data_IF_817235753405
#
_entry.id   IF_817235753405
#
_cell.length_a   1.000
_cell.length_b   1.000
_cell.length_c   1.000
_cell.angle_alpha   90.00
_cell.angle_beta   90.00
_cell.angle_gamma   90.00
#
_symmetry.space_group_name_H-M   'P 1'
#
loop_
_entity.id
_entity.type
_entity.pdbx_description
1 polymer ?
#
# COMPACT_ATOMS: atom_id res chain seq x y z
N UNK A 1 13.39 -8.77 -8.48
CA UNK A 1 11.74 -8.70 -7.93
C UNK A 1 11.61 -7.40 -9.15
N UNK A 2 9.94 -7.27 -9.76
CA UNK A 2 9.77 -6.79 -10.62
C UNK A 2 8.32 -5.38 -9.69
N UNK A 3 8.26 -4.51 -10.58
CA UNK A 3 6.64 -4.34 -10.22
C UNK A 3 5.78 -4.26 -10.41
N UNK A 4 4.77 -4.73 -9.46
CA UNK A 4 3.61 -5.17 -9.50
C UNK A 4 2.63 -4.37 -9.43
N UNK A 5 1.55 -4.18 -10.26
CA UNK A 5 0.08 -3.64 -10.03
C UNK A 5 -0.75 -4.00 -9.38
N UNK A 6 -1.25 -3.75 -8.60
CA UNK A 6 -2.72 -3.94 -7.66
C UNK A 6 -3.49 -3.35 -7.81
N UNK A 7 -4.93 -3.91 -7.10
CA UNK A 7 -5.78 -3.13 -7.15
C UNK A 7 -6.33 -2.98 -5.33
N UNK A 8 -6.45 -1.52 -5.69
CA UNK A 8 -7.25 -1.12 -4.16
C UNK A 8 -8.47 -1.59 -3.95
N UNK A 9 -8.14 -2.27 -2.66
CA UNK A 9 -9.66 -2.48 -2.29
C UNK A 9 -10.96 -1.67 -1.86
N UNK A 10 -10.32 -0.42 -1.15
CA UNK A 10 -11.56 0.60 -1.05
C UNK A 10 -11.74 1.89 -2.13
N UNK A 11 -10.95 2.04 -3.24
CA UNK A 11 -11.16 2.66 -4.36
C UNK A 11 -11.06 2.22 -5.69
N UNK A 12 -11.02 0.84 -5.57
CA UNK A 12 -11.17 -0.23 -7.24
C UNK A 12 -9.73 0.32 -7.81
N UNK A 13 -9.03 1.19 -7.79
CA UNK A 13 -8.17 1.80 -8.32
C UNK A 13 -6.84 0.51 -8.55
N UNK A 14 -5.85 1.08 -9.65
CA UNK A 14 -4.82 0.25 -9.48
C UNK A 14 -3.83 0.90 -9.33
N UNK A 15 -3.08 0.23 -8.34
CA UNK A 15 -1.32 1.00 -8.03
C UNK A 15 -0.18 0.46 -8.25
N UNK A 16 0.49 0.64 -8.08
CA UNK A 16 2.03 0.03 -8.76
C UNK A 16 2.86 -0.25 -7.33
N UNK A 17 2.81 -1.32 -7.01
CA UNK A 17 3.51 -1.87 -5.58
C UNK A 17 5.07 -1.81 -6.44
N UNK A 18 5.80 -1.04 -6.09
CA UNK A 18 7.36 -1.18 -6.62
C UNK A 18 8.16 -1.99 -5.94
N UNK A 19 9.06 -2.10 -6.58
CA UNK A 19 10.61 -2.84 -6.29
C UNK A 19 10.99 -2.30 -4.94
N UNK A 20 11.29 -0.95 -4.46
CA UNK A 20 11.29 -0.79 -3.92
C UNK A 20 10.67 -0.54 -2.14
N UNK A 21 8.93 -0.47 -2.74
CA UNK A 21 8.24 -0.85 -1.54
C UNK A 21 8.35 -2.55 -1.40
N UNK A 22 8.58 -3.33 -2.08
CA UNK A 22 8.67 -4.96 -2.19
C UNK A 22 9.69 -4.92 -1.12
N UNK A 23 11.06 -4.37 -1.44
CA UNK A 23 12.03 -4.71 -0.55
C UNK A 23 11.69 -3.90 1.12
N UNK A 24 11.26 -2.72 1.13
CA UNK A 24 10.64 -1.59 2.52
C UNK A 24 10.26 -2.92 2.95
N UNK A 25 9.13 -3.60 2.60
CA UNK A 25 8.11 -4.38 3.09
C UNK A 25 8.87 -5.62 3.82
N UNK A 26 9.48 -6.37 3.03
CA UNK A 26 10.60 -7.57 3.53
C UNK A 26 11.93 -6.78 4.24
N UNK A 27 11.79 -6.02 4.73
CA UNK A 27 13.20 -5.37 5.62
C UNK A 27 11.92 -4.88 6.97
N UNK A 28 10.90 -4.68 6.58
CA UNK A 28 10.57 -4.44 7.90
C UNK A 28 9.55 -5.93 8.57
N UNK A 29 9.85 -7.10 7.96
CA UNK A 29 9.15 -8.30 8.19
C UNK A 29 7.67 -8.28 7.46
N UNK A 30 7.48 -7.71 7.08
CA UNK A 30 6.13 -7.65 6.63
C UNK A 30 6.10 -8.77 5.23
N UNK A 31 5.03 -9.61 5.41
CA UNK A 31 4.82 -10.90 4.41
C UNK A 31 3.81 -10.36 3.77
N UNK A 32 2.46 -9.33 3.88
CA UNK A 32 1.34 -8.84 3.15
C UNK A 32 2.10 -8.30 2.04
N UNK A 33 1.56 -8.46 1.00
CA UNK A 33 1.16 -7.15 0.15
C UNK A 33 0.27 -6.25 0.36
N UNK A 34 0.77 -4.81 -0.02
CA UNK A 34 -0.65 -3.54 0.08
C UNK A 34 -1.76 -3.97 -0.22
N UNK A 35 -3.09 -3.68 -0.01
CA UNK A 35 -4.36 -4.36 -0.30
C UNK A 35 -5.05 -2.85 -0.46
N UNK A 36 -4.25 -1.34 -0.25
CA UNK A 36 -4.76 -0.37 -0.40
C UNK A 36 -3.54 0.67 -1.21
N UNK A 37 -3.88 1.42 -1.81
CA UNK A 37 -3.19 2.62 -2.51
C UNK A 37 -2.69 3.46 -1.49
N UNK A 38 -1.50 4.59 -1.85
CA UNK A 38 -1.02 5.73 -1.07
C UNK A 38 -2.37 6.42 -0.53
N UNK A 39 -3.27 6.79 -1.80
CA UNK A 39 -4.28 7.92 -1.45
C UNK A 39 -4.95 7.11 0.00
N UNK A 40 -6.04 6.08 -0.32
CA UNK A 40 -6.21 5.41 0.75
C UNK A 40 -5.69 5.17 2.23
N UNK A 41 -4.51 4.71 1.94
CA UNK A 41 -3.62 4.44 3.16
C UNK A 41 -3.30 5.68 4.06
N UNK A 42 -3.18 7.10 3.34
CA UNK A 42 -3.29 8.46 3.63
C UNK A 42 -4.52 9.04 4.24
N UNK A 43 -5.74 8.69 3.74
CA UNK A 43 -7.01 9.72 3.60
C UNK A 43 -7.40 8.47 5.23
N UNK A 44 -6.84 7.40 5.23
CA UNK A 44 -7.61 6.36 6.63
C UNK A 44 -6.66 7.05 7.98
N UNK A 45 -5.04 7.41 7.82
CA UNK A 45 -4.29 8.11 8.43
C UNK A 45 -5.07 9.49 8.91
N UNK A 46 -5.31 10.36 8.06
CA UNK A 46 -6.10 11.25 8.44
C UNK A 46 -7.14 11.30 9.46
N UNK A 47 -8.18 10.32 9.42
CA UNK A 47 -9.53 10.29 9.65
C UNK A 47 -9.07 9.99 11.20
N UNK A 48 -7.80 8.95 11.27
CA UNK A 48 -7.82 8.20 12.69
C UNK A 48 -6.58 9.28 13.63
N UNK A 49 -6.54 10.61 12.86
CA UNK A 49 -5.69 11.12 13.96
C UNK A 49 -7.05 12.94 13.96
N UNK A 50 -7.97 12.66 13.58
CA UNK A 50 -9.41 13.38 14.24
C UNK A 50 -10.11 13.20 15.22
N UNK A 51 -9.81 11.33 15.38
CA UNK A 51 -10.26 11.23 17.09
C UNK A 51 -9.84 11.36 18.27
#
# INVERSE_FOLDING_TARGET
MEDKVLVCKDCSQEFIFTVGEQEFYKEKGFENEPVRCADCRRARKQQNNRR
#
